data_IF_134636450987
#
_entry.id   IF_134636450987
#
_cell.length_a   1.000
_cell.length_b   1.000
_cell.length_c   1.000
_cell.angle_alpha   90.00
_cell.angle_beta   90.00
_cell.angle_gamma   90.00
#
_symmetry.space_group_name_H-M   'P 1'
#
loop_
_entity.id
_entity.type
_entity.pdbx_description
1 polymer ?
#
# COMPACT_ATOMS: atom_id res chain seq x y z
N UNK A 1 -0.60 -8.08 -1.10
CA UNK A 1 -0.85 -8.80 -2.46
C UNK A 1 0.53 -8.69 -3.43
N UNK A 2 0.48 -9.57 -3.64
CA UNK A 2 2.21 -9.47 -4.39
C UNK A 2 1.67 -9.30 -5.75
N UNK A 3 1.79 -8.23 -6.34
CA UNK A 3 1.53 -7.59 -8.07
C UNK A 3 2.51 -8.29 -8.83
N UNK A 4 1.85 -9.25 -9.40
CA UNK A 4 3.03 -10.31 -10.56
C UNK A 4 3.47 -9.29 -11.72
N UNK A 5 4.50 -9.02 -11.48
CA UNK A 5 5.06 -8.12 -13.35
C UNK A 5 4.70 -9.24 -13.96
N UNK A 6 3.92 -9.67 -15.39
CA UNK A 6 3.93 -9.54 -16.12
C UNK A 6 5.24 -9.46 -17.34
N UNK A 7 5.87 -9.89 -17.39
CA UNK A 7 6.94 -9.32 -17.95
C UNK A 7 7.06 -9.74 -19.79
N UNK A 8 5.81 -10.28 -19.92
CA UNK A 8 5.28 -11.02 -21.13
C UNK A 8 4.56 -9.42 -21.79
N UNK A 9 4.45 -8.39 -20.67
CA UNK A 9 3.87 -6.85 -20.99
C UNK A 9 4.85 -5.61 -21.20
N UNK A 10 6.36 -5.68 -21.19
CA UNK A 10 7.21 -5.18 -21.38
C UNK A 10 8.12 -5.93 -22.43
N UNK A 11 7.92 -7.05 -23.35
CA UNK A 11 8.26 -7.26 -24.36
C UNK A 11 8.48 -6.08 -25.63
N UNK A 12 9.75 -5.86 -25.81
CA UNK A 12 10.19 -4.91 -27.04
C UNK A 12 10.35 -3.55 -26.40
N UNK A 13 10.51 -3.61 -25.43
CA UNK A 13 10.42 -2.15 -24.31
C UNK A 13 11.84 -1.68 -23.79
N UNK A 14 12.72 -0.86 -23.57
CA UNK A 14 13.71 -0.78 -23.12
C UNK A 14 14.24 -1.44 -21.75
N UNK A 15 13.10 -1.27 -21.46
CA UNK A 15 13.01 -1.95 -19.42
C UNK A 15 13.33 -3.13 -19.38
N UNK A 16 12.75 -4.31 -20.52
CA UNK A 16 12.46 -5.46 -20.95
C UNK A 16 14.57 -5.97 -20.66
N UNK A 17 15.63 -5.04 -21.35
CA UNK A 17 16.76 -5.85 -21.48
C UNK A 17 17.59 -4.85 -20.00
N UNK A 18 17.22 -3.66 -19.36
CA UNK A 18 17.82 -2.98 -18.10
C UNK A 18 17.28 -4.06 -16.88
N UNK A 19 16.14 -4.40 -17.16
CA UNK A 19 15.98 -5.16 -15.40
C UNK A 19 16.04 -6.46 -15.86
N UNK A 20 17.22 -6.73 -14.80
CA UNK A 20 17.65 -8.54 -15.08
C UNK A 20 17.19 -9.02 -14.03
N UNK A 21 16.89 -8.66 -12.74
CA UNK A 21 16.36 -9.68 -11.77
C UNK A 21 15.21 -9.91 -11.66
N UNK A 22 13.61 -8.95 -12.17
CA UNK A 22 12.66 -9.03 -12.17
C UNK A 22 12.14 -9.20 -10.44
N UNK A 23 12.70 -8.31 -9.71
CA UNK A 23 12.44 -8.90 -8.51
C UNK A 23 10.95 -8.43 -8.02
N UNK A 24 10.03 -9.62 -7.85
CA UNK A 24 8.40 -9.00 -6.71
C UNK A 24 8.61 -8.18 -5.52
N UNK A 25 8.08 -7.14 -5.27
CA UNK A 25 8.58 -6.33 -4.42
C UNK A 25 7.01 -6.76 -3.55
N UNK A 26 6.81 -6.61 -2.22
CA UNK A 26 5.64 -6.57 -1.29
C UNK A 26 5.17 -4.93 -1.73
N UNK A 27 3.85 -5.23 -2.36
CA UNK A 27 3.14 -3.63 -3.11
C UNK A 27 1.69 -3.63 -2.00
N UNK A 28 1.84 -2.69 -1.39
CA UNK A 28 0.82 -2.29 -0.36
C UNK A 28 -0.06 -0.87 -1.82
N UNK A 29 -1.33 -1.22 -1.52
CA UNK A 29 -1.96 -0.29 -2.21
C UNK A 29 -3.03 0.13 -1.88
N UNK A 30 -3.10 1.79 -1.61
CA UNK A 30 -3.49 2.24 -1.03
C UNK A 30 -4.74 2.80 -2.05
N UNK A 31 -5.83 2.62 -2.26
CA UNK A 31 -7.12 3.47 -3.10
C UNK A 31 -8.08 4.07 -2.60
N UNK A 32 -8.25 5.34 -2.56
CA UNK A 32 -9.38 6.58 -2.29
C UNK A 32 -10.52 6.84 -3.13
N UNK A 33 -10.29 6.01 -4.20
CA UNK A 33 -11.64 5.79 -5.14
C UNK A 33 -13.18 5.31 -3.98
N UNK A 34 -14.30 6.01 -4.57
CA UNK A 34 -15.10 5.47 -4.76
C UNK A 34 -15.84 6.02 -3.14
N UNK A 35 -15.36 6.72 -2.48
CA UNK A 35 -15.86 6.83 -0.89
C UNK A 35 -15.90 8.37 -1.06
N UNK A 36 -16.26 9.04 -0.29
CA UNK A 36 -16.55 10.27 0.22
C UNK A 36 -15.93 10.97 1.21
N UNK A 37 -15.02 11.87 1.30
CA UNK A 37 -14.03 12.10 2.08
C UNK A 37 -14.63 13.57 2.90
N UNK A 38 -15.71 13.92 2.28
CA UNK A 38 -16.39 15.11 2.97
C UNK A 38 -17.04 14.73 4.45
N UNK A 39 -17.63 13.27 4.53
CA UNK A 39 -17.91 12.88 5.84
C UNK A 39 -16.38 12.94 6.95
N UNK A 40 -16.98 13.06 8.10
CA UNK A 40 -15.92 12.97 9.35
C UNK A 40 -15.89 11.49 9.80
N UNK A 41 -14.15 11.15 9.46
CA UNK A 41 -13.81 9.55 9.82
C UNK A 41 -13.86 9.01 8.83
N UNK A 42 -14.13 9.44 7.56
CA UNK A 42 -14.07 8.92 6.39
C UNK A 42 -12.55 7.96 6.20
N UNK A 43 -11.84 9.24 6.24
CA UNK A 43 -10.34 9.22 6.02
C UNK A 43 -9.93 8.04 6.96
N UNK A 44 -9.98 8.11 8.07
CA UNK A 44 -9.71 7.22 9.52
C UNK A 44 -10.09 5.90 9.07
N UNK A 45 -11.20 5.94 8.94
CA UNK A 45 -11.81 4.30 8.83
C UNK A 45 -11.57 3.60 7.28
N UNK A 46 -10.68 4.52 6.62
CA UNK A 46 -10.48 3.93 5.02
C UNK A 46 -8.91 3.29 5.54
N UNK A 47 -8.06 4.11 6.16
CA UNK A 47 -6.85 4.14 6.40
C UNK A 47 -6.77 2.25 7.50
N UNK A 48 -7.35 2.59 8.84
CA UNK A 48 -7.85 1.30 9.58
C UNK A 48 -8.19 0.44 9.23
N UNK A 49 -9.00 0.30 8.04
CA UNK A 49 -9.73 -1.06 7.12
C UNK A 49 -8.48 -1.52 6.52
N UNK A 50 -7.18 -0.73 5.92
CA UNK A 50 -6.24 -0.95 4.69
C UNK A 50 -5.42 -1.40 5.85
N UNK A 51 -5.07 -1.38 6.91
CA UNK A 51 -3.97 -1.91 8.05
C UNK A 51 -4.08 -3.15 8.54
N UNK A 52 -5.28 -3.20 8.75
CA UNK A 52 -6.66 -4.45 9.24
C UNK A 52 -6.39 -5.90 8.20
N UNK A 53 -6.82 -5.01 7.07
CA UNK A 53 -6.37 -6.39 6.07
C UNK A 53 -5.05 -6.62 5.75
N UNK A 54 -4.31 -5.58 6.30
CA UNK A 54 -2.57 -5.84 5.61
C UNK A 54 -2.16 -6.99 7.16
N UNK A 55 -2.71 -6.57 8.22
CA UNK A 55 -2.55 -7.30 9.57
C UNK A 55 -2.60 -8.81 9.69
N UNK A 56 -3.85 -9.01 8.59
CA UNK A 56 -4.31 -10.28 8.28
C UNK A 56 -3.25 -11.19 7.77
N UNK A 57 -2.60 -10.43 6.79
CA UNK A 57 -1.23 -11.17 5.76
C UNK A 57 -0.09 -11.01 6.25
N UNK A 58 0.19 -10.18 7.34
CA UNK A 58 1.73 -10.34 8.03
C UNK A 58 1.29 -10.37 9.29
N UNK A 59 0.44 -10.35 10.00
CA UNK A 59 0.85 -10.42 11.57
C UNK A 59 0.59 -8.98 11.97
N UNK A 60 -0.20 -8.99 13.50
CA UNK A 60 -0.05 -7.91 14.12
C UNK A 60 0.37 -7.94 15.19
N UNK A 61 1.44 -6.43 15.54
CA UNK A 61 2.20 -6.37 16.70
C UNK A 61 1.15 -5.75 17.77
N UNK A 62 0.98 -6.60 18.71
CA UNK A 62 0.61 -6.33 20.14
C UNK A 62 1.04 -5.02 20.71
N UNK A 63 2.24 -4.69 20.66
CA UNK A 63 2.96 -3.27 21.27
C UNK A 63 2.37 -2.26 20.14
N UNK A 64 2.11 -1.87 18.90
CA UNK A 64 1.30 -1.18 18.18
C UNK A 64 0.50 -0.67 18.36
N UNK A 65 0.12 0.45 19.32
CA UNK A 65 -1.19 0.81 19.43
C UNK A 65 -1.67 2.19 18.73
N UNK A 66 -1.02 2.43 17.75
CA UNK A 66 -1.41 3.54 16.81
C UNK A 66 -1.43 3.44 15.57
N UNK A 67 -2.53 3.93 14.32
CA UNK A 67 -2.37 3.74 12.92
C UNK A 67 -1.35 3.28 12.65
N UNK A 68 -0.37 4.59 13.02
CA UNK A 68 0.90 4.08 12.46
C UNK A 68 2.15 3.24 12.83
N UNK A 69 2.07 3.26 14.40
CA UNK A 69 2.81 2.21 14.72
C UNK A 69 2.26 0.54 13.76
N UNK A 70 1.42 0.35 13.92
CA UNK A 70 0.44 -0.87 13.47
C UNK A 70 1.23 -1.15 11.86
N UNK A 71 0.66 -0.23 10.77
CA UNK A 71 1.08 0.04 9.54
C UNK A 71 3.02 -0.36 9.60
N UNK A 72 3.82 0.75 10.26
CA UNK A 72 4.88 0.17 9.91
C UNK A 72 5.33 -0.87 10.43
N UNK A 73 4.61 -1.97 11.28
CA UNK A 73 4.88 -3.11 12.17
C UNK A 73 4.31 -4.11 10.85
N UNK A 74 3.88 -3.65 10.19
CA UNK A 74 3.43 -4.66 8.81
C UNK A 74 4.20 -4.23 7.93
N UNK A 75 4.96 -3.26 7.62
CA UNK A 75 6.03 -3.21 6.56
C UNK A 75 6.96 -3.34 6.96
N UNK A 76 7.83 -3.42 8.14
CA UNK A 76 8.59 -4.71 8.96
C UNK A 76 8.36 -5.98 8.74
N UNK A 77 7.24 -6.41 8.99
CA UNK A 77 6.72 -7.93 9.22
C UNK A 77 7.03 -7.91 7.10
N UNK A 78 6.18 -7.09 6.53
CA UNK A 78 6.35 -7.53 4.72
C UNK A 78 8.23 -7.44 4.51
N UNK A 79 8.87 -6.54 5.01
CA UNK A 79 10.86 -6.64 5.08
C UNK A 79 11.11 -8.30 5.05
N UNK A 80 11.16 -8.35 6.71
CA UNK A 80 11.47 -9.15 6.84
C UNK A 80 10.93 -10.81 6.25
N UNK A 81 10.03 -10.90 6.09
CA UNK A 81 9.56 -12.18 4.98
C UNK A 81 9.98 -12.34 3.89
N UNK A 82 10.41 -11.10 3.02
CA UNK A 82 10.60 -11.36 1.64
C UNK A 82 12.10 -11.21 1.53
N UNK A 83 12.43 -10.03 2.13
CA UNK A 83 14.01 -9.61 2.44
C UNK A 83 14.14 -8.43 1.04
N UNK A 84 12.89 -7.67 0.75
CA UNK A 84 13.08 -6.33 -0.03
C UNK A 84 11.67 -5.73 0.69
N UNK A 85 12.73 -4.25 0.60
CA UNK A 85 11.78 -3.29 0.74
C UNK A 85 10.23 -3.35 0.28
N UNK A 86 9.27 -2.74 0.69
CA UNK A 86 7.53 -2.34 0.99
C UNK A 86 7.12 -1.33 -0.12
N UNK A 87 6.52 -1.12 -1.10
CA UNK A 87 6.18 -0.50 -2.07
C UNK A 87 4.42 0.20 -1.84
N UNK A 88 4.57 1.29 -1.20
CA UNK A 88 3.16 1.61 -0.81
C UNK A 88 2.84 2.38 -2.27
N UNK A 89 1.81 2.47 -2.84
CA UNK A 89 1.14 2.92 -3.75
C UNK A 89 0.00 3.86 -3.40
N UNK A 90 -0.06 5.23 -3.44
CA UNK A 90 -1.08 5.57 -3.02
C UNK A 90 -1.95 6.49 -4.33
N UNK A 91 -3.13 5.47 -4.40
CA UNK A 91 -3.99 6.26 -5.87
C UNK A 91 -5.26 7.13 -5.62
N UNK A 92 -5.12 8.01 -6.04
CA UNK A 92 -6.68 9.31 -5.72
C UNK A 92 -5.97 9.92 -4.48
N UNK A 93 -4.78 10.08 -3.48
CA UNK A 93 -4.48 10.87 -2.57
C UNK A 93 -5.49 12.29 -3.04
N UNK A 94 -5.16 12.56 -3.91
CA UNK A 94 -5.86 13.90 -3.67
C UNK A 94 -7.51 14.09 -3.65
N UNK A 95 -8.08 13.25 -3.85
CA UNK A 95 -9.86 12.92 -3.41
C UNK A 95 -9.84 13.46 -2.15
N UNK A 96 -8.89 12.70 -1.36
CA UNK A 96 -8.98 13.67 0.29
C UNK A 96 -8.74 14.57 0.62
N UNK A 97 -7.76 14.82 -0.01
CA UNK A 97 -6.90 16.80 -0.05
C UNK A 97 -7.96 17.60 -0.97
N UNK A 98 -8.72 17.47 -1.64
CA UNK A 98 -9.83 18.35 -2.44
C UNK A 98 -11.08 18.44 -1.31
N UNK A 99 -11.73 17.02 -1.08
CA UNK A 99 -12.97 17.58 -0.36
C UNK A 99 -12.76 17.94 1.22
N UNK A 100 -11.21 18.23 1.39
CA UNK A 100 -10.88 18.57 3.22
C UNK A 100 -11.17 20.00 3.13
N UNK A 101 -10.02 20.74 1.60
CA UNK A 101 -10.09 22.12 1.47
C UNK A 101 -11.21 22.76 1.32
N UNK A 102 -12.15 22.07 0.41
CA UNK A 102 -13.65 22.76 0.76
C UNK A 102 -14.58 23.22 1.66
N UNK A 103 -14.21 22.66 2.76
CA UNK A 103 -14.70 22.94 4.63
C UNK A 103 -14.30 23.89 4.82
#
# INVERSE_FOLDING_TARGET
>A
MLLPRKKELFKGLAIEQLEKEWKQYPVFHIDFNGKNFTQAGELEKTLQTFVETQELNYGRNPLANTLGDRFMAVLKAAHEKTGLGAVVLIDEYDKPLLDVLDT
#
